data_IF_389978482462
#
_entry.id   IF_389978482462
#
_cell.length_a   1.000
_cell.length_b   1.000
_cell.length_c   1.000
_cell.angle_alpha   90.00
_cell.angle_beta   90.00
_cell.angle_gamma   90.00
#
_symmetry.space_group_name_H-M   'P 1'
#
loop_
_entity.id
_entity.type
_entity.pdbx_description
1 polymer ?
#
# COMPACT_ATOMS: atom_id res chain seq x y z
N UNK A 1 9.07 -14.71 -18.16
CA UNK A 1 9.07 -13.37 -18.01
C UNK A 1 8.52 -12.33 -18.82
N UNK A 2 9.02 -12.73 -20.37
CA UNK A 2 8.59 -12.03 -21.36
C UNK A 2 6.91 -12.65 -22.28
N UNK A 3 6.63 -13.85 -21.32
CA UNK A 3 5.25 -13.98 -22.43
C UNK A 3 4.42 -13.13 -20.89
N UNK A 4 4.73 -12.82 -20.53
CA UNK A 4 3.58 -11.97 -19.60
C UNK A 4 2.97 -10.96 -19.94
N UNK A 5 3.43 -9.91 -20.96
CA UNK A 5 2.99 -8.73 -21.30
C UNK A 5 1.91 -9.44 -22.25
N UNK A 6 1.94 -10.19 -23.68
CA UNK A 6 0.73 -9.97 -24.51
C UNK A 6 0.02 -11.40 -23.69
N UNK A 7 -0.47 -12.47 -22.94
CA UNK A 7 -1.39 -12.73 -22.25
C UNK A 7 -2.01 -11.91 -21.15
N UNK A 8 -1.22 -10.71 -20.92
CA UNK A 8 -1.76 -10.32 -19.18
C UNK A 8 -3.35 -9.47 -20.06
N UNK A 9 -2.92 -8.91 -21.22
CA UNK A 9 -3.92 -7.71 -21.79
C UNK A 9 -5.19 -8.29 -22.27
N UNK A 10 -4.85 -10.03 -22.54
CA UNK A 10 -6.24 -10.36 -22.84
C UNK A 10 -7.16 -11.62 -21.92
N UNK A 11 -6.28 -11.03 -20.50
CA UNK A 11 -7.37 -11.79 -19.81
C UNK A 11 -6.50 -11.31 -18.18
N UNK A 12 -7.43 -10.87 -17.62
CA UNK A 12 -7.57 -10.18 -16.06
C UNK A 12 -6.89 -11.57 -14.69
N UNK A 13 -5.46 -11.53 -14.61
CA UNK A 13 -5.05 -13.07 -14.16
C UNK A 13 -3.66 -12.78 -13.23
N UNK A 14 -3.57 -13.80 -12.18
CA UNK A 14 -2.50 -13.95 -11.21
C UNK A 14 -1.90 -15.02 -11.41
N UNK A 15 -0.40 -14.81 -11.81
CA UNK A 15 0.63 -15.55 -12.38
C UNK A 15 1.28 -15.50 -10.85
N UNK A 16 1.82 -16.90 -10.59
CA UNK A 16 2.44 -17.40 -9.35
C UNK A 16 3.87 -18.24 -9.50
N UNK A 17 5.09 -17.68 -9.40
CA UNK A 17 6.29 -18.75 -9.81
C UNK A 17 6.12 -19.51 -8.61
N UNK A 18 6.29 -21.02 -9.08
CA UNK A 18 6.79 -22.43 -8.67
C UNK A 18 7.98 -22.84 -8.52
N UNK A 19 8.58 -23.54 -7.76
CA UNK A 19 9.89 -24.13 -7.60
C UNK A 19 9.94 -24.84 -9.34
N UNK A 20 8.97 -25.10 -10.05
CA UNK A 20 9.42 -26.04 -11.15
C UNK A 20 8.45 -25.57 -12.57
N UNK A 21 8.05 -24.24 -12.20
CA UNK A 21 7.10 -23.47 -13.22
C UNK A 21 6.48 -22.22 -12.66
N UNK A 22 5.63 -21.84 -13.42
CA UNK A 22 4.51 -20.97 -13.35
C UNK A 22 3.01 -21.48 -13.19
N UNK A 23 2.17 -21.39 -11.92
CA UNK A 23 0.98 -21.20 -12.13
C UNK A 23 -0.06 -20.23 -12.47
N UNK A 24 -0.93 -19.90 -13.44
CA UNK A 24 -1.59 -19.18 -13.84
C UNK A 24 -2.95 -19.71 -13.43
N UNK A 25 -3.47 -18.68 -13.28
CA UNK A 25 -5.49 -18.89 -12.45
C UNK A 25 -5.95 -18.23 -13.29
N UNK A 26 -7.38 -18.60 -14.03
CA UNK A 26 -8.06 -17.73 -14.48
C UNK A 26 -9.50 -18.35 -13.98
N UNK A 27 -10.91 -16.93 -14.57
CA UNK A 27 -12.06 -17.38 -14.61
C UNK A 27 -12.44 -18.85 -15.19
N UNK A 28 -13.22 -19.99 -14.59
CA UNK A 28 -13.98 -20.93 -15.69
C UNK A 28 -14.20 -20.69 -16.87
N UNK A 29 -15.27 -19.61 -16.99
CA UNK A 29 -16.07 -19.01 -18.21
C UNK A 29 -15.06 -18.21 -19.33
N UNK A 30 -13.96 -17.76 -18.53
CA UNK A 30 -12.80 -17.24 -19.28
C UNK A 30 -11.72 -18.46 -20.00
N UNK A 31 -11.77 -19.63 -19.94
CA UNK A 31 -10.89 -20.52 -20.00
C UNK A 31 -11.09 -21.16 -21.44
N UNK A 32 -10.56 -20.87 -22.26
CA UNK A 32 -10.05 -21.65 -23.69
C UNK A 32 -9.03 -22.56 -24.11
N UNK A 33 -9.01 -24.27 -24.06
CA UNK A 33 -7.75 -24.72 -24.52
C UNK A 33 -7.41 -24.21 -25.68
N UNK A 34 -7.94 -23.87 -26.50
CA UNK A 34 -7.47 -23.56 -28.01
C UNK A 34 -6.89 -22.21 -28.02
N UNK A 35 -7.39 -21.18 -27.56
CA UNK A 35 -6.30 -20.26 -27.40
C UNK A 35 -5.14 -20.02 -26.24
N UNK A 36 -4.81 -21.50 -25.40
CA UNK A 36 -3.68 -21.60 -24.78
C UNK A 36 -2.96 -22.44 -25.56
N UNK A 37 -3.45 -23.24 -26.40
CA UNK A 37 -2.50 -24.21 -27.27
C UNK A 37 -2.29 -23.36 -28.37
N UNK A 38 -2.62 -22.86 -29.32
CA UNK A 38 -1.97 -21.38 -30.17
C UNK A 38 -1.38 -20.62 -29.71
N UNK A 39 -1.38 -19.95 -28.24
CA UNK A 39 -0.43 -19.14 -27.74
C UNK A 39 0.77 -19.71 -27.18
N UNK A 40 0.65 -21.53 -26.95
CA UNK A 40 2.08 -21.99 -26.48
C UNK A 40 2.57 -22.98 -27.87
N UNK A 41 1.99 -22.83 -28.55
CA UNK A 41 2.34 -23.03 -30.73
C UNK A 41 3.52 -21.86 -31.00
N UNK A 42 3.23 -20.45 -30.59
CA UNK A 42 3.72 -19.50 -31.18
C UNK A 42 4.61 -18.88 -29.56
N UNK A 43 5.69 -19.69 -28.88
CA UNK A 43 6.29 -18.95 -27.79
C UNK A 43 7.31 -18.45 -28.05
N UNK A 44 7.66 -17.31 -27.47
CA UNK A 44 8.82 -16.33 -28.34
C UNK A 44 9.98 -16.76 -27.69
N UNK A 45 10.62 -17.96 -26.80
CA UNK A 45 12.06 -18.52 -26.62
C UNK A 45 11.51 -19.93 -27.77
N UNK A 46 13.04 -19.67 -28.25
CA UNK A 46 13.28 -20.64 -29.56
C UNK A 46 13.85 -21.95 -28.79
N UNK A 47 13.33 -23.00 -29.39
CA UNK A 47 13.89 -24.65 -28.84
C UNK A 47 13.57 -24.52 -27.07
N UNK A 48 12.49 -24.04 -26.11
CA UNK A 48 11.23 -24.20 -25.14
C UNK A 48 10.61 -25.20 -25.69
N UNK A 49 10.40 -25.84 -24.50
CA UNK A 49 9.53 -27.11 -24.94
C UNK A 49 8.75 -26.61 -23.66
N UNK A 50 7.51 -26.20 -23.66
CA UNK A 50 6.05 -25.94 -22.68
C UNK A 50 5.26 -26.96 -21.94
N UNK A 51 5.46 -27.69 -21.76
CA UNK A 51 4.05 -28.61 -20.62
C UNK A 51 3.62 -28.37 -19.55
N UNK A 52 2.00 -28.14 -20.23
CA UNK A 52 0.85 -27.75 -18.70
C UNK A 52 0.72 -28.67 -18.34
N UNK A 53 -0.35 -28.36 -17.56
CA UNK A 53 -1.56 -29.23 -17.05
C UNK A 53 -2.84 -27.96 -16.34
N UNK A 54 -3.94 -28.56 -16.28
CA UNK A 54 -4.65 -27.80 -15.69
C UNK A 54 -5.63 -28.19 -14.77
N UNK A 55 -6.36 -28.10 -13.70
CA UNK A 55 -7.46 -28.64 -12.83
C UNK A 55 -8.03 -27.30 -12.29
N UNK A 56 -9.45 -27.94 -12.60
CA UNK A 56 -10.46 -26.91 -11.84
C UNK A 56 -10.18 -26.74 -10.53
N UNK A 57 -9.84 -25.40 -9.59
CA UNK A 57 -9.65 -25.40 -8.56
C UNK A 57 -11.10 -25.14 -7.79
N UNK A 58 -11.38 -25.77 -6.61
CA UNK A 58 -12.36 -25.10 -5.67
C UNK A 58 -12.78 -23.75 -5.41
N UNK A 59 -14.40 -24.15 -5.89
CA UNK A 59 -14.93 -22.26 -5.76
C UNK A 59 -15.06 -22.25 -4.43
N UNK A 60 -13.59 -21.60 -3.96
CA UNK A 60 -13.35 -20.93 -2.47
C UNK A 60 -13.04 -20.08 -2.58
N UNK A 61 -13.59 -18.53 -1.72
CA UNK A 61 -12.59 -17.78 -1.53
C UNK A 61 -11.33 -17.70 -1.13
N UNK A 62 -10.09 -18.17 -2.09
CA UNK A 62 -9.29 -18.34 -1.48
C UNK A 62 -8.50 -17.34 -0.96
N UNK A 63 -9.13 -15.97 -1.18
CA UNK A 63 -8.29 -14.64 -0.66
C UNK A 63 -8.97 -14.91 0.99
N UNK A 64 -9.93 -14.84 1.35
CA UNK A 64 -10.55 -15.03 2.66
C UNK A 64 -10.14 -16.28 3.41
N UNK A 65 -9.52 -17.45 2.73
CA UNK A 65 -8.56 -18.54 3.13
C UNK A 65 -7.56 -18.14 3.70
N UNK A 66 -6.91 -17.54 2.57
CA UNK A 66 -5.51 -17.10 2.39
C UNK A 66 -5.29 -15.93 3.86
N UNK A 67 -6.11 -14.99 3.75
CA UNK A 67 -5.96 -14.13 5.45
C UNK A 67 -6.29 -14.80 6.20
N UNK A 68 -7.22 -15.76 6.90
CA UNK A 68 -7.60 -16.22 7.84
C UNK A 68 -6.16 -17.05 8.58
N UNK A 69 -5.61 -17.55 6.94
CA UNK A 69 -4.22 -18.90 7.80
C UNK A 69 -2.79 -18.12 8.16
N UNK A 70 -2.76 -16.50 6.66
CA UNK A 70 -1.55 -16.00 7.08
C UNK A 70 -1.68 -14.25 7.66
N UNK A 71 -2.73 -14.21 7.70
CA UNK A 71 -3.14 -12.64 8.53
C UNK A 71 -2.85 -12.87 10.07
N UNK A 72 -2.00 -12.39 10.78
CA UNK A 72 -1.79 -12.41 11.37
C UNK A 72 -1.98 -11.10 12.95
N UNK A 73 -2.47 -11.12 13.91
CA UNK A 73 -2.35 -9.83 14.27
C UNK A 73 -1.10 -9.24 15.24
N UNK A 74 -0.84 -7.96 14.42
CA UNK A 74 0.49 -7.65 14.58
C UNK A 74 0.28 -6.31 15.85
N UNK A 75 1.72 -6.60 16.37
CA UNK A 75 1.68 -5.66 17.27
C UNK A 75 3.09 -4.48 16.77
N UNK A 76 2.68 -2.96 16.81
CA UNK A 76 3.83 -2.37 16.96
C UNK A 76 3.96 -1.40 18.10
N UNK A 77 5.22 -1.28 18.87
CA UNK A 77 5.43 -0.56 19.80
C UNK A 77 4.44 -0.64 21.04
N UNK A 78 4.23 -2.01 21.29
CA UNK A 78 3.45 -2.40 22.49
C UNK A 78 2.09 -1.12 22.73
N UNK A 79 2.10 -0.40 21.61
CA UNK A 79 1.09 0.88 21.53
C UNK A 79 -0.20 0.30 20.18
N UNK A 80 0.24 -0.57 19.71
CA UNK A 80 -0.99 -0.53 18.06
C UNK A 80 -0.66 -1.95 17.94
N UNK A 81 -1.91 -1.90 17.81
CA UNK A 81 -2.50 -3.31 17.37
C UNK A 81 -3.15 -3.53 15.69
N UNK A 82 -2.93 -4.05 15.01
CA UNK A 82 -3.78 -4.62 13.57
C UNK A 82 -4.18 -6.03 13.49
N UNK A 83 -5.06 -6.17 13.05
CA UNK A 83 -5.87 -7.36 12.64
C UNK A 83 -7.19 -7.25 12.05
N UNK A 84 -7.78 -8.49 11.61
CA UNK A 84 -8.86 -8.67 10.83
C UNK A 84 -9.77 -8.35 11.89
N UNK A 85 -11.13 -9.08 10.93
CA UNK A 85 -12.48 -9.03 11.66
C UNK A 85 -12.40 -10.26 12.33
N UNK A 86 -12.02 -11.39 11.94
CA UNK A 86 -12.14 -12.68 12.29
C UNK A 86 -11.25 -13.31 13.09
N UNK A 87 -10.20 -12.52 13.67
CA UNK A 87 -9.43 -12.71 14.57
C UNK A 87 -9.98 -12.59 16.20
N UNK A 88 -9.86 -13.63 17.00
CA UNK A 88 -10.79 -13.43 18.68
C UNK A 88 -9.37 -13.52 19.32
N UNK A 89 -8.53 -13.85 19.59
CA UNK A 89 -7.66 -13.46 20.67
C UNK A 89 -6.48 -12.31 20.43
N UNK A 90 -7.28 -11.24 20.22
CA UNK A 90 -6.43 -9.93 20.58
C UNK A 90 -5.97 -9.45 21.14
N UNK A 91 -4.43 -9.55 20.98
CA UNK A 91 -3.77 -8.49 21.85
C UNK A 91 -4.40 -6.88 22.54
N UNK A 92 -4.38 -6.68 24.21
CA UNK A 92 -4.61 -5.19 24.69
C UNK A 92 -3.51 -4.19 23.64
N UNK A 93 -3.86 -3.24 23.30
CA UNK A 93 -3.29 -1.48 22.62
C UNK A 93 -3.78 -0.79 23.09
N UNK A 94 -2.82 0.26 22.72
CA UNK A 94 -3.48 1.97 22.85
C UNK A 94 -4.42 2.13 21.70
N UNK A 95 -3.83 1.57 21.09
CA UNK A 95 -4.98 1.84 19.37
C UNK A 95 -4.72 0.20 18.99
N UNK A 96 -6.08 0.39 18.73
CA UNK A 96 -6.76 -1.29 17.84
C UNK A 96 -7.66 -0.75 16.72
N UNK A 97 -6.51 -1.39 16.06
CA UNK A 97 -7.21 -1.20 14.32
C UNK A 97 -7.65 -2.58 13.83
N UNK A 98 -8.83 -2.29 13.17
CA UNK A 98 -9.28 -3.37 12.47
C UNK A 98 -9.11 -3.21 10.88
N UNK A 99 -8.11 -4.11 10.51
CA UNK A 99 -8.21 -3.96 8.51
C UNK A 99 -8.76 -5.16 7.91
N UNK A 100 -9.72 -5.10 6.85
CA UNK A 100 -9.90 -6.05 5.88
C UNK A 100 -9.29 -5.64 4.91
N UNK A 101 -8.48 -6.63 4.60
CA UNK A 101 -7.26 -5.99 3.30
C UNK A 101 -7.53 -6.02 2.35
N UNK A 102 -8.53 -6.91 1.85
CA UNK A 102 -8.85 -7.72 0.14
C UNK A 102 -8.45 -6.78 -0.40
N UNK A 103 -7.05 -7.22 -0.73
CA UNK A 103 -5.84 -7.56 -1.65
C UNK A 103 -5.53 -5.48 -1.91
N UNK A 104 -6.35 -4.86 -1.19
CA UNK A 104 -4.98 -4.03 -1.44
C UNK A 104 -3.64 -3.80 -0.48
N UNK A 105 -2.82 -3.32 -0.72
CA UNK A 105 -1.66 -2.86 -0.02
C UNK A 105 -2.04 -1.94 1.26
N UNK A 106 -1.06 -2.19 2.66
CA UNK A 106 -1.43 -1.36 3.52
C UNK A 106 -2.12 -2.32 4.82
N UNK A 107 -1.73 -3.68 4.73
CA UNK A 107 -2.19 -4.58 5.72
C UNK A 107 -1.23 -4.36 7.40
N UNK A 108 -0.37 -3.81 7.21
CA UNK A 108 0.50 -3.60 8.38
C UNK A 108 1.88 -4.50 8.21
N UNK A 109 1.89 -5.66 8.18
CA UNK A 109 2.38 -6.47 7.36
C UNK A 109 3.73 -6.19 7.22
N UNK A 110 3.77 -5.15 6.12
CA UNK A 110 5.17 -4.64 5.65
C UNK A 110 5.56 -4.07 6.30
N UNK A 111 7.28 -3.82 5.96
CA UNK A 111 8.00 -3.18 7.06
C UNK A 111 7.65 -1.54 7.01
N UNK A 112 7.32 -1.13 5.32
CA UNK A 112 7.29 0.23 5.38
C UNK A 112 6.13 0.67 6.46
N UNK A 113 5.08 -0.07 6.28
CA UNK A 113 3.66 0.57 6.78
C UNK A 113 4.33 0.51 8.02
N UNK A 114 4.93 -0.84 9.57
CA UNK A 114 5.26 -0.71 10.92
C UNK A 114 6.51 0.74 10.73
N UNK A 115 7.09 0.82 10.36
CA UNK A 115 8.31 2.06 10.50
C UNK A 115 7.00 3.77 10.13
N UNK A 116 6.67 3.18 9.31
CA UNK A 116 5.32 4.99 9.20
C UNK A 116 4.81 4.75 10.52
N UNK A 117 3.66 3.60 11.06
CA UNK A 117 3.17 3.98 12.09
C UNK A 117 3.92 4.13 13.38
N UNK A 118 5.04 3.63 13.26
CA UNK A 118 6.34 3.69 14.82
C UNK A 118 6.07 5.32 14.36
N UNK A 119 6.55 6.26 13.40
CA UNK A 119 6.74 7.76 13.43
C UNK A 119 5.06 8.31 13.78
N UNK A 120 4.29 8.02 13.33
CA UNK A 120 2.89 8.34 14.07
C UNK A 120 2.82 8.01 15.17
N UNK A 121 3.03 7.12 15.81
CA UNK A 121 3.13 6.86 17.24
C UNK A 121 3.38 7.82 18.37
N UNK A 122 5.07 8.10 17.64
CA UNK A 122 5.63 9.04 18.80
C UNK A 122 5.57 10.69 18.26
N UNK A 123 4.29 11.17 17.00
CA UNK A 123 4.42 12.23 16.91
C UNK A 123 3.42 13.01 17.57
N UNK A 124 3.06 14.02 17.47
CA UNK A 124 1.94 15.13 18.08
C UNK A 124 0.81 15.44 17.22
N UNK A 125 -0.52 15.23 17.24
CA UNK A 125 -0.95 15.18 15.43
C UNK A 125 -2.13 15.37 15.99
N UNK A 126 -2.65 16.08 17.45
CA UNK A 126 -3.74 16.54 17.74
C UNK A 126 -4.38 18.03 16.99
N UNK A 127 -5.01 17.87 16.40
CA UNK A 127 -5.44 18.65 15.36
C UNK A 127 -5.57 19.64 14.34
N UNK A 128 -3.88 18.61 14.05
CA UNK A 128 -3.38 18.71 12.76
C UNK A 128 -4.22 18.07 11.47
N UNK A 129 -3.91 18.47 10.22
CA UNK A 129 -4.41 18.14 9.13
C UNK A 129 -3.48 16.87 8.40
N UNK A 130 -4.38 16.43 7.70
CA UNK A 130 -3.12 14.69 7.47
C UNK A 130 -3.74 14.75 5.97
N UNK A 131 -2.52 14.50 4.91
CA UNK A 131 -2.65 13.68 3.75
C UNK A 131 -1.92 12.29 3.75
N UNK A 132 -2.91 11.33 3.37
CA UNK A 132 -2.38 10.19 3.56
C UNK A 132 -2.33 9.68 2.00
N UNK A 133 -1.02 9.78 1.03
CA UNK A 133 -0.79 9.75 -0.93
C UNK A 133 -0.64 8.13 -1.05
N UNK A 134 -1.40 7.47 -1.56
CA UNK A 134 -1.70 6.17 -2.09
C UNK A 134 -1.84 5.09 -0.12
N UNK A 135 -3.20 5.43 0.04
CA UNK A 135 -3.38 5.36 1.03
C UNK A 135 -3.93 3.68 1.31
N UNK A 136 -3.46 2.90 -0.08
CA UNK A 136 -4.18 1.28 0.33
C UNK A 136 -5.53 0.94 0.85
N UNK A 137 -5.05 0.32 2.10
CA UNK A 137 -6.65 0.43 3.05
C UNK A 137 -6.73 1.73 3.88
N UNK A 138 -5.86 2.70 3.74
CA UNK A 138 -6.00 4.28 4.94
C UNK A 138 -5.46 3.68 6.26
N UNK A 139 -4.88 2.42 6.49
CA UNK A 139 -4.56 2.30 7.86
C UNK A 139 -3.77 3.41 8.76
N UNK A 140 -3.07 4.45 7.94
CA UNK A 140 -2.00 5.38 8.38
C UNK A 140 -2.83 6.30 8.77
N UNK A 141 -3.92 6.85 8.06
CA UNK A 141 -5.19 7.35 8.02
C UNK A 141 -5.87 7.48 8.99
N UNK A 142 -6.25 6.10 9.19
CA UNK A 142 -7.52 5.91 10.64
C UNK A 142 -6.20 5.69 11.85
N UNK A 143 -5.07 5.49 11.86
CA UNK A 143 -4.19 5.50 13.36
C UNK A 143 -4.09 6.97 13.80
N UNK A 144 -3.63 8.31 11.93
CA UNK A 144 -3.62 9.49 12.49
C UNK A 144 -4.85 10.48 13.40
N UNK A 145 -5.94 9.30 12.73
CA UNK A 145 -7.12 10.40 12.98
C UNK A 145 -7.52 9.83 14.66
N UNK A 146 -7.25 8.40 15.03
CA UNK A 146 -7.24 7.58 16.20
C UNK A 146 -6.53 8.69 17.28
N UNK A 147 -5.10 9.56 16.79
CA UNK A 147 -4.65 10.10 17.60
C UNK A 147 -5.00 11.61 17.90
N UNK A 148 -5.96 12.07 16.67
CA UNK A 148 -6.48 13.25 16.82
C UNK A 148 -6.02 14.28 16.03
N UNK A 149 -5.53 13.51 14.54
CA UNK A 149 -5.68 14.48 13.44
C UNK A 149 -6.78 14.95 13.00
N UNK A 150 -7.15 15.87 12.18
CA UNK A 150 -8.15 16.41 11.36
C UNK A 150 -8.16 17.90 11.03
N UNK A 151 -8.61 17.65 9.74
CA UNK A 151 -8.82 16.16 8.83
C UNK A 151 -8.13 15.75 7.99
N UNK A 152 -8.82 14.89 7.72
CA UNK A 152 -7.83 13.20 7.19
C UNK A 152 -7.95 13.54 5.68
N UNK A 153 -7.16 13.87 5.05
CA UNK A 153 -7.67 13.02 3.49
C UNK A 153 -6.53 12.24 3.02
N UNK A 154 -7.22 10.77 2.67
CA UNK A 154 -6.89 9.52 1.85
C UNK A 154 -6.87 9.70 0.54
N UNK A 155 -5.46 9.61 -0.46
CA UNK A 155 -6.05 9.47 -2.19
C UNK A 155 -5.12 8.17 -2.15
N UNK A 156 -5.67 7.42 -3.39
CA UNK A 156 -4.98 6.62 -4.21
C UNK A 156 -5.76 6.44 -5.64
N UNK A 157 -5.26 6.02 -6.38
CA UNK A 157 -5.03 5.66 -7.83
C UNK A 157 -6.24 4.84 -8.15
N UNK A 158 -6.19 3.36 -7.27
CA UNK A 158 -6.54 2.23 -7.53
C UNK A 158 -8.82 2.62 -6.69
N UNK A 159 -9.10 2.04 -7.25
CA UNK A 159 -11.06 1.86 -7.11
C UNK A 159 -10.89 1.03 -5.60
N UNK A 160 -10.42 -0.11 -5.85
CA UNK A 160 -10.05 -1.17 -5.18
C UNK A 160 -10.27 -0.54 -3.54
N UNK A 161 -8.61 0.08 -3.77
CA UNK A 161 -7.97 0.97 -2.81
C UNK A 161 -8.78 1.69 -1.83
N UNK A 162 -9.98 2.61 -2.65
CA UNK A 162 -10.70 3.61 -2.18
C UNK A 162 -12.10 3.15 -1.95
N UNK A 163 -12.46 1.98 -2.45
CA UNK A 163 -13.56 1.06 -1.11
C UNK A 163 -13.18 0.31 -0.40
N UNK A 164 -12.03 -0.14 -0.65
CA UNK A 164 -11.60 -0.65 1.12
C UNK A 164 -11.44 0.14 2.42
N UNK A 165 -10.51 1.65 1.73
CA UNK A 165 -10.46 2.35 2.61
C UNK A 165 -11.69 2.60 3.34
N UNK A 166 -12.82 2.87 2.80
CA UNK A 166 -14.13 3.40 3.40
C UNK A 166 -14.41 2.29 4.12
N UNK A 167 -14.53 1.16 3.63
CA UNK A 167 -14.93 -0.11 4.58
C UNK A 167 -14.07 -0.02 5.89
N UNK A 168 -12.66 0.44 5.94
CA UNK A 168 -12.07 0.44 6.94
C UNK A 168 -11.74 1.20 7.72
N UNK A 169 -12.47 2.56 7.40
CA UNK A 169 -13.19 3.84 7.98
C UNK A 169 -14.24 3.41 9.13
N UNK A 170 -15.00 2.85 8.34
CA UNK A 170 -16.60 2.36 8.74
C UNK A 170 -16.21 1.09 9.83
N UNK A 171 -14.98 0.19 9.63
CA UNK A 171 -14.73 -0.46 10.87
C UNK A 171 -14.38 -0.50 12.49
N UNK A 172 -13.52 0.55 11.53
CA UNK A 172 -13.00 1.49 13.01
C UNK A 172 -13.80 2.57 14.24
N UNK A 173 -14.68 2.87 13.13
CA UNK A 173 -15.68 4.41 13.73
C UNK A 173 -14.90 5.30 13.85
N UNK A 174 -14.27 5.81 12.86
CA UNK A 174 -13.31 6.41 12.85
C UNK A 174 -14.39 7.82 11.91
N UNK A 175 -14.20 8.85 12.31
CA UNK A 175 -14.84 10.08 11.13
C UNK A 175 -14.00 11.03 10.63
N UNK A 176 -14.16 11.94 9.70
CA UNK A 176 -13.52 13.38 8.91
C UNK A 176 -12.22 12.79 8.47
N UNK A 177 -12.45 11.61 7.77
CA UNK A 177 -11.86 11.00 6.87
C UNK A 177 -12.15 11.02 5.38
N UNK A 178 -11.54 11.87 4.68
CA UNK A 178 -11.68 12.23 3.08
C UNK A 178 -11.24 10.83 2.04
N UNK A 179 -11.63 9.86 1.85
CA UNK A 179 -11.01 9.29 0.54
C UNK A 179 -11.34 9.76 -0.74
N UNK A 180 -10.74 9.95 -1.45
CA UNK A 180 -10.73 10.39 -3.01
C UNK A 180 -9.60 9.37 -3.70
N UNK A 181 -10.66 8.82 -5.40
CA UNK A 181 -9.62 8.34 -6.21
C UNK A 181 -8.87 9.25 -7.12
N UNK A 182 -7.52 9.00 -7.41
CA UNK A 182 -6.45 9.84 -8.06
C UNK A 182 -5.40 9.80 -7.72
N UNK A 183 -4.37 11.03 -7.97
CA UNK A 183 -3.15 10.72 -8.11
C UNK A 183 -2.52 12.48 -7.74
N UNK A 184 -1.30 12.61 -7.68
CA UNK A 184 -1.09 13.95 -6.49
C UNK A 184 -1.85 15.35 -7.65
N UNK A 185 -2.09 14.88 -9.11
CA UNK A 185 -2.75 16.27 -9.59
C UNK A 185 -3.85 16.79 -9.03
N UNK A 186 -4.94 15.70 -7.88
CA UNK A 186 -5.61 16.64 -7.13
C UNK A 186 -5.45 17.36 -5.85
N UNK A 187 -3.40 17.44 -5.94
CA UNK A 187 -3.33 18.36 -4.73
C UNK A 187 -3.34 19.66 -5.13
N UNK A 188 -3.51 20.15 -6.28
CA UNK A 188 -3.87 21.50 -6.98
C UNK A 188 -4.53 21.91 -6.73
N UNK A 189 -4.08 23.55 -6.00
CA UNK A 189 -5.32 24.65 -4.82
C UNK A 189 -5.44 23.87 -3.92
N UNK A 190 -5.14 22.82 -3.36
CA UNK A 190 -5.50 22.35 -1.92
C UNK A 190 -5.44 23.33 -0.60
N UNK A 191 -5.61 23.52 0.48
CA UNK A 191 -5.14 24.15 1.35
C UNK A 191 -3.82 23.03 2.04
N UNK A 192 -3.15 23.85 2.46
CA UNK A 192 -1.77 23.08 3.39
C UNK A 192 -2.07 22.39 4.29
N UNK A 193 -1.28 21.28 4.11
CA UNK A 193 -1.10 20.42 5.33
C UNK A 193 -0.26 20.01 6.34
N UNK A 194 -0.83 20.30 7.72
CA UNK A 194 0.56 19.76 8.58
C UNK A 194 1.07 18.62 8.22
N UNK A 195 0.65 17.60 8.11
CA UNK A 195 1.52 15.95 7.89
C UNK A 195 0.87 15.85 6.71
N UNK A 196 1.84 15.24 5.77
CA UNK A 196 1.50 14.52 4.58
C UNK A 196 2.55 13.05 4.81
N UNK A 197 1.79 12.21 4.25
CA UNK A 197 2.10 10.55 4.53
C UNK A 197 2.52 10.30 3.08
N UNK A 198 3.52 9.68 2.56
CA UNK A 198 3.20 8.97 1.37
C UNK A 198 4.45 7.58 1.12
N UNK A 199 3.58 6.93 1.49
CA UNK A 199 4.01 5.05 2.10
C UNK A 199 3.87 4.30 0.35
N UNK A 200 4.64 4.57 -0.59
CA UNK A 200 4.17 4.66 -2.21
C UNK A 200 6.28 4.23 -3.00
N UNK A 201 6.13 3.70 -4.21
CA UNK A 201 7.63 3.32 -4.46
C UNK A 201 8.26 4.72 -5.13
N UNK A 202 9.71 4.42 -4.68
CA UNK A 202 10.59 5.74 -5.03
C UNK A 202 10.19 6.52 -6.39
N UNK A 203 10.31 6.01 -7.79
CA UNK A 203 10.10 6.56 -8.65
C UNK A 203 9.05 7.80 -8.64
N UNK A 204 7.78 7.57 -8.07
CA UNK A 204 6.43 8.09 -7.82
C UNK A 204 6.89 9.49 -6.74
N UNK A 205 7.46 8.98 -5.64
CA UNK A 205 7.73 9.88 -4.92
C UNK A 205 8.99 10.85 -5.44
N UNK A 206 9.68 10.95 -6.10
CA UNK A 206 10.86 11.37 -6.73
C UNK A 206 9.53 12.62 -8.10
N UNK A 207 9.16 11.78 -8.23
CA UNK A 207 8.51 12.61 -9.11
C UNK A 207 7.13 13.30 -8.58
N UNK A 208 6.56 12.99 -7.91
CA UNK A 208 5.42 14.14 -6.95
C UNK A 208 6.02 15.17 -5.96
N UNK A 209 7.03 14.95 -5.55
CA UNK A 209 7.71 15.82 -4.11
C UNK A 209 7.37 17.13 -4.69
N UNK A 210 7.78 17.36 -5.11
CA UNK A 210 7.03 19.07 -5.44
C UNK A 210 5.60 19.34 -5.84
N UNK A 211 5.07 18.56 -6.05
CA UNK A 211 3.74 18.45 -5.69
C UNK A 211 3.35 18.38 -3.82
N UNK A 212 3.91 17.45 -3.58
CA UNK A 212 3.36 17.36 -2.12
C UNK A 212 4.17 18.96 -1.32
N UNK A 213 5.21 19.18 -1.43
CA UNK A 213 5.87 20.61 -1.04
C UNK A 213 5.00 22.06 -1.56
N UNK A 214 3.85 21.71 -2.48
CA UNK A 214 3.39 22.94 -2.76
C UNK A 214 1.81 22.94 -1.80
N UNK A 215 1.47 21.69 -1.25
CA UNK A 215 0.44 21.56 -0.19
C UNK A 215 1.08 21.80 1.30
N UNK A 216 2.32 22.21 1.53
CA UNK A 216 2.61 22.45 2.91
C UNK A 216 2.86 23.46 3.42
N UNK A 217 3.28 24.00 4.47
CA UNK A 217 3.38 25.15 4.70
C UNK A 217 4.68 25.22 6.30
N UNK A 218 5.25 26.23 6.18
CA UNK A 218 6.59 26.25 7.36
C UNK A 218 6.39 25.58 8.53
N UNK A 219 6.98 24.61 8.82
CA UNK A 219 6.86 23.54 10.11
C UNK A 219 6.27 22.07 9.64
N UNK A 220 5.17 22.27 8.32
CA UNK A 220 4.67 21.16 7.64
C UNK A 220 5.75 19.90 7.74
N UNK A 221 5.31 18.90 8.34
CA UNK A 221 6.07 17.33 8.20
C UNK A 221 5.49 16.31 6.58
N UNK A 222 6.55 15.55 6.26
CA UNK A 222 6.74 14.88 5.27
C UNK A 222 7.20 13.53 5.61
N UNK A 223 6.36 12.71 5.74
CA UNK A 223 6.64 11.13 6.07
C UNK A 223 6.59 10.45 4.67
N UNK A 224 7.91 9.76 3.93
CA UNK A 224 7.84 8.85 2.92
C UNK A 224 8.52 7.90 3.28
N UNK A 225 8.20 6.53 2.65
CA UNK A 225 8.70 5.09 2.99
C UNK A 225 8.02 4.41 1.83
N UNK A 226 8.85 3.23 1.43
CA UNK A 226 7.74 2.25 -0.13
C UNK A 226 9.50 2.03 -0.58
N UNK A 227 10.67 2.34 -0.24
CA UNK A 227 11.64 2.00 -0.48
C UNK A 227 13.40 1.37 0.16
N UNK A 228 14.18 1.35 -0.24
CA UNK A 228 14.71 0.79 0.63
C UNK A 228 16.06 1.77 1.34
N UNK A 229 17.04 1.73 2.61
CA UNK A 229 17.92 2.38 2.75
C UNK A 229 18.95 2.82 1.52
N UNK A 230 19.15 2.46 0.70
CA UNK A 230 20.56 2.96 -0.33
C UNK A 230 19.59 3.85 -1.20
N UNK A 231 18.37 4.11 -1.45
CA UNK A 231 17.34 4.99 -1.56
C UNK A 231 17.37 6.32 -1.37
N UNK A 232 17.70 6.45 -0.01
CA UNK A 232 17.63 7.74 0.77
C UNK A 232 18.51 8.75 0.13
N UNK A 233 20.07 8.77 -0.16
CA UNK A 233 20.51 10.04 -0.90
C UNK A 233 19.79 10.07 -2.01
N UNK A 234 18.81 9.69 -2.54
CA UNK A 234 18.22 10.15 -4.17
C UNK A 234 17.06 11.27 -3.41
N UNK A 235 16.29 10.29 -2.71
CA UNK A 235 15.60 10.59 -2.00
C UNK A 235 15.25 11.92 -1.25
N UNK A 236 16.79 12.16 -0.49
CA UNK A 236 17.18 13.72 0.41
C UNK A 236 17.52 14.69 -0.71
N UNK A 237 18.17 14.41 -1.87
CA UNK A 237 18.55 15.13 -2.91
C UNK A 237 17.63 15.68 -3.46
N UNK A 238 16.34 15.37 -3.32
CA UNK A 238 15.02 15.96 -4.47
C UNK A 238 14.11 16.82 -3.50
N UNK A 239 13.88 16.22 -1.74
CA UNK A 239 13.19 16.67 -0.91
C UNK A 239 14.51 18.02 -0.87
N UNK A 240 15.90 18.02 -0.42
CA UNK A 240 16.21 19.42 -0.39
C UNK A 240 16.20 20.65 -1.48
N UNK A 241 16.44 19.90 -2.59
CA UNK A 241 16.21 20.42 -4.15
C UNK A 241 14.84 21.45 -3.81
N UNK A 242 13.46 20.70 -3.13
CA UNK A 242 12.37 21.21 -3.04
C UNK A 242 12.35 22.09 -2.04
N UNK A 243 13.53 21.97 -0.88
CA UNK A 243 12.96 23.29 0.22
C UNK A 243 12.82 22.51 1.46
N UNK A 244 12.68 21.03 1.40
CA UNK A 244 12.64 20.11 2.94
C UNK A 244 13.76 20.24 3.22
N UNK A 245 14.01 20.09 4.35
CA UNK A 245 15.03 19.48 5.69
C UNK A 245 14.43 18.46 6.31
N UNK A 246 16.06 17.49 5.63
CA UNK A 246 16.02 16.20 6.22
C UNK A 246 16.19 15.91 7.88
N UNK A 247 15.06 15.64 8.64
CA UNK A 247 15.28 15.39 10.10
C UNK A 247 15.69 14.27 10.52
N UNK A 248 15.56 12.86 10.08
CA UNK A 248 15.58 11.62 10.40
C UNK A 248 15.40 10.41 9.26
N UNK A 249 15.57 9.62 9.40
CA UNK A 249 15.56 7.69 9.07
C UNK A 249 15.15 6.94 10.26
N UNK A 250 13.97 5.61 9.72
CA UNK A 250 14.23 4.40 10.99
C UNK A 250 14.30 3.52 9.63
N UNK A 251 14.53 2.00 10.05
CA UNK A 251 15.05 1.28 9.14
C UNK A 251 14.40 0.04 9.74
N UNK A 252 14.10 -1.14 9.00
CA UNK A 252 13.39 -2.42 9.53
C UNK A 252 14.32 -3.22 8.17
N UNK A 253 14.76 -4.21 7.92
CA UNK A 253 15.21 -4.71 6.83
C UNK A 253 15.43 -4.34 5.65
N UNK A 254 16.45 -3.37 5.59
CA UNK A 254 16.51 -2.47 4.72
C UNK A 254 15.43 -1.38 4.04
N UNK A 255 14.26 -1.88 4.65
CA UNK A 255 13.25 -0.59 4.23
C UNK A 255 13.54 0.47 5.16
N UNK A 256 12.67 1.59 4.35
CA UNK A 256 13.60 2.65 4.89
C UNK A 256 12.03 3.52 5.28
N UNK A 257 12.16 4.57 6.65
CA UNK A 257 11.06 5.59 6.43
C UNK A 257 12.33 6.62 6.76
N UNK A 258 11.55 8.10 6.22
CA UNK A 258 12.26 9.20 5.94
C UNK A 258 11.37 9.99 6.96
N UNK A 259 11.98 11.33 7.28
CA UNK A 259 11.07 12.65 7.76
C UNK A 259 11.61 13.77 7.52
N UNK A 260 11.04 14.68 6.79
CA UNK A 260 11.49 15.66 6.42
C UNK A 260 10.66 17.02 6.80
N UNK A 261 10.88 18.22 7.08
CA UNK A 261 10.15 19.33 7.64
C UNK A 261 10.43 20.45 6.15
N UNK A 262 9.22 20.99 5.87
CA UNK A 262 9.52 22.53 5.32
C UNK A 262 9.38 23.75 5.78
#
# INVERSE_FOLDING_TARGET
LLASSAASDVYKRQFVEQTDGIAAYIQKDLYNETVLKEALADFPLPDTQVEYAYQEAEDKDWNEEWEKNFFQPIIIGDRCVIHSTFHRDIPQAEYDIVINPQMAFGTGHHETTSLIIGELLDNDLQGKSLLDMGCGTSILAILARMRGAAPCTAVDIDEWCVRNSLENIELNGVDRISVFQGDASLLKDQEPFDVIIANINRNILLNDMKRYVSCMHPGSELYMSGFYVDDIPVIQAEAEHNGLRFVHHKEKNRWAAVKFVL
#
